data_IF_923169584808
#
_entry.id   IF_923169584808
#
_cell.length_a   1.000
_cell.length_b   1.000
_cell.length_c   1.000
_cell.angle_alpha   90.00
_cell.angle_beta   90.00
_cell.angle_gamma   90.00
#
_symmetry.space_group_name_H-M   'P 1'
#
loop_
_entity.id
_entity.type
_entity.pdbx_description
1 polymer ?
#
# COMPACT_ATOMS: atom_id res chain seq x y z
N UNK A 1 -9.43 -14.10 13.63
CA UNK A 1 -8.32 -13.13 13.45
C UNK A 1 -9.17 -11.57 12.61
N UNK A 2 -8.69 -10.51 13.33
CA UNK A 2 -9.11 -9.48 12.88
C UNK A 2 -7.93 -9.08 11.70
N UNK A 3 -8.82 -8.98 10.70
CA UNK A 3 -7.85 -8.67 9.14
C UNK A 3 -7.59 -7.49 9.31
N UNK A 4 -6.35 -6.53 10.05
CA UNK A 4 -5.47 -5.46 10.39
C UNK A 4 -6.14 -4.66 8.56
N UNK A 5 -5.98 -5.01 7.57
CA UNK A 5 -6.40 -4.14 6.20
C UNK A 5 -7.36 -5.19 5.66
N UNK A 6 -8.25 -4.31 4.98
CA UNK A 6 -9.56 -4.94 4.38
C UNK A 6 -9.23 -4.84 2.64
N UNK A 7 -10.24 -4.83 1.33
CA UNK A 7 -8.80 -4.82 0.60
C UNK A 7 -9.42 -3.51 -0.27
N UNK A 8 -10.76 -3.32 0.21
CA UNK A 8 -11.49 -1.95 -0.33
C UNK A 8 -10.35 -0.52 0.48
N UNK A 9 -10.17 -0.92 1.50
CA UNK A 9 -8.71 0.14 2.40
C UNK A 9 -7.38 0.04 1.38
N UNK A 10 -7.02 -0.86 1.03
CA UNK A 10 -5.99 -0.89 0.19
C UNK A 10 -5.89 -0.21 -0.77
N UNK A 11 -7.02 -0.53 -1.37
CA UNK A 11 -7.42 -0.08 -2.78
C UNK A 11 -7.65 1.22 -2.73
N UNK A 12 -8.37 2.00 -1.78
CA UNK A 12 -8.64 3.62 -1.69
C UNK A 12 -7.45 3.87 -1.16
N UNK A 13 -5.96 3.46 -0.44
CA UNK A 13 -4.66 4.02 0.04
C UNK A 13 -4.49 4.03 -1.78
N UNK A 14 -4.09 3.19 -2.35
CA UNK A 14 -3.19 3.14 -3.76
C UNK A 14 -4.18 4.07 -4.60
N UNK A 15 -5.07 3.99 -4.64
CA UNK A 15 -5.63 5.46 -5.38
C UNK A 15 -5.62 6.53 -5.48
N UNK A 16 -5.55 7.11 -3.35
CA UNK A 16 -4.38 8.46 -3.16
C UNK A 16 -3.44 9.00 -3.59
N UNK A 17 -2.42 7.26 -3.37
CA UNK A 17 -1.17 7.94 -3.69
C UNK A 17 -1.10 8.19 -5.13
N UNK A 18 -2.20 7.44 -6.21
CA UNK A 18 -1.95 7.24 -7.45
C UNK A 18 -2.29 8.70 -7.64
N UNK A 19 -3.52 9.50 -7.26
CA UNK A 19 -3.79 10.98 -7.48
C UNK A 19 -3.27 11.65 -7.09
N UNK A 20 -2.37 11.91 -5.85
CA UNK A 20 -1.87 13.00 -4.93
C UNK A 20 -0.53 12.84 -5.07
N UNK A 21 0.40 11.84 -5.25
CA UNK A 21 1.65 11.12 -5.00
C UNK A 21 2.31 12.04 -6.07
N UNK A 22 3.98 12.12 -5.60
CA UNK A 22 4.89 12.33 -6.53
C UNK A 22 5.34 11.38 -7.61
N UNK A 23 5.72 11.78 -8.89
CA UNK A 23 6.79 10.63 -9.73
C UNK A 23 7.60 10.07 -8.93
N UNK A 24 7.94 8.89 -8.83
CA UNK A 24 8.48 7.80 -8.12
C UNK A 24 9.56 6.78 -9.15
N UNK A 25 10.27 6.48 -9.22
CA UNK A 25 11.23 5.02 -10.55
C UNK A 25 10.26 4.33 -10.79
N UNK A 26 9.22 3.93 -9.40
CA UNK A 26 8.60 2.74 -9.30
C UNK A 26 7.10 3.09 -9.54
N UNK A 27 6.45 4.36 -9.83
CA UNK A 27 5.02 4.25 -9.59
C UNK A 27 4.88 5.92 -8.93
N UNK A 28 4.05 6.00 -8.05
CA UNK A 28 3.91 7.47 -7.28
C UNK A 28 4.52 7.08 -6.09
N UNK A 29 5.27 8.24 -5.14
CA UNK A 29 4.89 8.08 -3.75
C UNK A 29 4.18 8.95 -3.08
N UNK A 30 3.94 9.08 -1.79
CA UNK A 30 2.87 10.01 -0.91
C UNK A 30 3.38 9.17 0.54
N UNK A 31 3.67 10.10 1.60
CA UNK A 31 3.53 9.86 2.34
C UNK A 31 4.84 8.75 2.88
N UNK A 32 6.05 8.55 2.33
CA UNK A 32 6.29 7.65 2.27
C UNK A 32 6.24 6.13 2.03
N UNK A 33 5.02 5.91 1.23
CA UNK A 33 4.13 4.82 0.50
C UNK A 33 4.67 4.60 -0.65
N UNK A 34 5.15 3.79 -1.56
CA UNK A 34 5.43 4.53 -2.95
C UNK A 34 4.25 2.99 -3.36
N UNK A 35 3.29 3.39 -4.38
CA UNK A 35 2.37 2.84 -5.26
C UNK A 35 2.30 2.83 -6.80
N UNK A 36 2.04 1.27 -6.82
CA UNK A 36 2.49 1.03 -8.02
C UNK A 36 1.79 -0.15 -8.75
N UNK A 37 1.27 -0.68 -9.89
CA UNK A 37 0.72 -2.01 -10.48
C UNK A 37 2.22 -2.71 -11.21
N UNK A 38 1.81 -4.10 -11.85
CA UNK A 38 2.22 -4.98 -12.88
C UNK A 38 1.55 -4.21 -14.08
N UNK A 39 2.45 -4.81 -15.00
CA UNK A 39 2.32 -4.29 -16.52
C UNK A 39 0.87 -4.24 -16.49
N UNK A 40 0.13 -5.15 -16.78
CA UNK A 40 -1.65 -5.49 -17.06
C UNK A 40 -2.42 -5.19 -15.56
N UNK A 41 -2.06 -4.55 -14.58
CA UNK A 41 -2.51 -3.55 -13.69
C UNK A 41 -3.78 -4.03 -13.30
N UNK A 42 -3.34 -5.25 -13.06
CA UNK A 42 -4.27 -6.44 -12.06
C UNK A 42 -3.68 -6.62 -10.70
N UNK A 43 -2.48 -7.14 -10.45
CA UNK A 43 -2.14 -6.62 -9.30
C UNK A 43 -1.48 -5.18 -8.81
N UNK A 44 -1.13 -4.72 -7.83
CA UNK A 44 -1.39 -3.11 -7.21
C UNK A 44 -0.09 -3.69 -5.97
N UNK A 45 0.30 -3.06 -5.79
CA UNK A 45 1.42 -3.04 -4.69
C UNK A 45 1.30 -1.46 -4.10
N UNK A 46 2.19 -1.61 -2.80
CA UNK A 46 2.34 -0.77 -1.49
C UNK A 46 3.45 -0.44 -1.29
N UNK A 47 4.72 -0.23 -1.15
CA UNK A 47 6.03 -0.32 -0.85
C UNK A 47 6.40 0.94 0.21
N UNK A 48 6.83 0.44 1.34
CA UNK A 48 7.35 1.56 2.31
C UNK A 48 8.08 0.58 3.43
N UNK A 49 8.58 1.30 4.38
CA UNK A 49 9.29 0.94 5.81
C UNK A 49 9.72 -0.22 6.07
N UNK A 50 10.25 -0.72 4.40
CA UNK A 50 10.48 -1.94 4.67
C UNK A 50 9.88 -3.50 4.27
N UNK A 51 8.55 -2.67 4.16
CA UNK A 51 7.32 -3.69 3.86
C UNK A 51 7.22 -3.58 1.79
N UNK A 52 6.79 -4.31 1.61
CA UNK A 52 6.03 -5.17 0.43
C UNK A 52 4.88 -5.86 0.49
N UNK A 53 3.25 -4.68 0.38
CA UNK A 53 2.29 -5.14 0.24
C UNK A 53 1.88 -5.32 -1.36
N UNK A 54 1.63 -6.96 -1.42
CA UNK A 54 0.89 -7.21 -3.09
C UNK A 54 -0.37 -7.78 -2.57
N UNK A 55 -1.18 -6.77 -3.27
CA UNK A 55 -2.84 -7.21 -3.39
C UNK A 55 -3.15 -7.35 -4.65
N UNK A 56 -3.76 -8.48 -4.94
CA UNK A 56 -4.22 -9.26 -6.19
C UNK A 56 -5.56 -10.35 -6.43
N UNK A 57 -6.08 -11.22 -7.01
CA UNK A 57 -7.05 -12.02 -7.18
C UNK A 57 -7.58 -12.39 -6.16
N UNK A 58 -8.58 -12.43 -5.88
CA UNK A 58 -9.10 -13.20 -4.20
C UNK A 58 -9.24 -12.33 -3.38
N UNK A 59 -9.09 -10.89 -3.69
CA UNK A 59 -8.96 -10.27 -2.08
C UNK A 59 -8.38 -10.66 -1.12
N UNK A 60 -6.95 -11.25 -1.49
CA UNK A 60 -5.68 -11.62 -0.41
C UNK A 60 -4.91 -10.51 -1.21
N UNK A 61 -3.93 -10.22 0.15
CA UNK A 61 -2.71 -9.24 0.10
C UNK A 61 -2.51 -10.31 1.04
N UNK A 62 -0.26 -9.57 0.58
CA UNK A 62 0.93 -10.58 0.68
C UNK A 62 1.20 -9.44 1.62
N UNK A 63 2.01 -9.52 2.48
CA UNK A 63 2.88 -9.00 3.18
C UNK A 63 4.43 -9.39 3.38
N UNK A 64 5.47 -8.92 2.46
CA UNK A 64 6.61 -9.17 2.56
C UNK A 64 7.84 -8.23 3.62
N UNK A 65 8.25 -8.60 4.33
CA UNK A 65 9.02 -7.81 5.82
C UNK A 65 10.09 -8.65 6.39
N UNK A 66 10.90 -8.00 6.78
CA UNK A 66 11.99 -9.15 7.76
C UNK A 66 11.35 -8.53 9.52
N UNK A 67 11.15 -6.87 9.60
CA UNK A 67 10.96 -7.52 11.08
C UNK A 67 9.39 -6.60 11.16
N UNK A 68 9.23 -7.24 12.74
CA UNK A 68 7.30 -7.13 13.01
C UNK A 68 7.35 -5.54 13.15
N UNK A 69 8.50 -4.76 13.35
CA UNK A 69 8.66 -3.63 13.79
C UNK A 69 7.99 -2.97 12.15
N UNK A 70 8.42 -2.92 10.85
CA UNK A 70 8.75 -2.85 9.33
C UNK A 70 7.41 -2.70 9.75
N UNK A 71 6.62 -3.86 9.41
CA UNK A 71 4.64 -4.47 9.51
C UNK A 71 4.20 -3.36 10.54
N UNK A 72 4.34 -2.63 11.36
CA UNK A 72 3.82 -2.14 12.49
C UNK A 72 3.64 -0.51 11.86
N UNK A 73 4.90 0.06 11.38
CA UNK A 73 5.33 1.17 10.90
C UNK A 73 4.88 1.56 9.30
N UNK A 74 4.83 0.79 8.16
CA UNK A 74 3.90 0.27 7.29
C UNK A 74 2.32 0.34 7.57
N UNK A 75 2.25 0.04 8.48
CA UNK A 75 0.46 -0.40 8.63
C UNK A 75 -0.25 0.89 9.19
N UNK A 76 0.70 1.63 10.33
CA UNK A 76 0.55 3.24 10.63
C UNK A 76 0.50 4.05 10.03
N UNK A 77 1.53 4.18 8.63
CA UNK A 77 1.02 5.14 7.24
C UNK A 77 0.27 4.53 6.35
N UNK A 78 -0.07 3.49 6.00
CA UNK A 78 -1.39 2.99 5.12
C UNK A 78 -2.58 3.52 6.52
N UNK A 79 -2.57 3.26 7.36
CA UNK A 79 -3.79 3.71 8.18
C UNK A 79 -3.94 5.11 8.07
N UNK A 80 -2.66 5.99 8.12
CA UNK A 80 -2.91 7.44 8.50
C UNK A 80 -3.17 7.92 6.97
N UNK A 81 -2.85 7.57 5.74
CA UNK A 81 -3.06 8.02 4.33
C UNK A 81 -4.78 7.67 3.94
N UNK A 82 -5.11 6.40 4.50
CA UNK A 82 -6.43 5.81 4.48
C UNK A 82 -7.40 6.98 5.21
N UNK A 83 -7.05 7.77 6.51
CA UNK A 83 -8.08 8.26 6.82
C UNK A 83 -8.11 10.26 6.34
N UNK A 84 -6.59 9.89 6.02
CA UNK A 84 -6.80 11.20 4.95
C UNK A 84 -8.15 12.33 4.20
N UNK A 85 -8.56 12.99 4.21
CA UNK A 85 -9.81 13.56 3.27
C UNK A 85 -9.42 14.19 2.23
N UNK A 86 -9.29 13.85 0.97
CA UNK A 86 -7.99 14.35 0.17
C UNK A 86 -9.68 14.12 -1.48
#
# INVERSE_FOLDING_TARGET
MKNELDGKLILSVYEKIIQHGEDHEDGKLYEGICAFSDIDGYTVYLKGSGVLLRFGFHNTYHLDYQHEKNKEDFLKKVLYIAEQEL
#
